data_IF_321960153090
#
_entry.id   IF_321960153090
#
_cell.length_a   1.000
_cell.length_b   1.000
_cell.length_c   1.000
_cell.angle_alpha   90.00
_cell.angle_beta   90.00
_cell.angle_gamma   90.00
#
_symmetry.space_group_name_H-M   'P 1'
#
loop_
_entity.id
_entity.type
_entity.pdbx_description
1 polymer ?
#
# COMPACT_ATOMS: atom_id res chain seq x y z
N UNK A 1 -13.29 15.21 19.98
CA UNK A 1 -12.28 13.68 18.96
C UNK A 1 -12.13 14.27 17.74
N UNK A 2 -11.51 15.07 17.26
CA UNK A 2 -11.05 15.73 16.17
C UNK A 2 -10.25 14.72 15.23
N UNK A 3 -9.31 14.04 15.81
CA UNK A 3 -8.56 13.21 15.13
C UNK A 3 -9.25 11.90 14.27
N UNK A 4 -10.15 11.90 15.38
CA UNK A 4 -10.48 10.67 14.36
C UNK A 4 -11.57 10.77 12.76
N UNK A 5 -12.02 11.81 13.05
CA UNK A 5 -12.34 12.27 11.71
C UNK A 5 -11.77 12.48 10.79
N UNK A 6 -10.12 12.96 10.71
CA UNK A 6 -9.51 13.20 9.95
C UNK A 6 -8.90 11.86 9.11
N UNK A 7 -8.49 10.72 10.35
CA UNK A 7 -8.21 9.58 9.47
C UNK A 7 -8.96 8.60 8.63
N UNK A 8 -10.63 8.67 9.68
CA UNK A 8 -11.24 8.11 9.01
C UNK A 8 -11.83 8.79 7.20
N UNK A 9 -11.80 10.09 7.16
CA UNK A 9 -12.36 10.72 5.79
C UNK A 9 -10.68 10.01 5.36
N UNK A 10 -9.44 10.29 5.55
CA UNK A 10 -8.49 9.60 4.87
C UNK A 10 -8.83 8.58 3.95
N UNK A 11 -9.04 7.38 5.06
CA UNK A 11 -9.24 5.80 5.03
C UNK A 11 -10.81 5.91 3.49
N UNK A 12 -11.60 6.93 3.56
CA UNK A 12 -13.04 7.38 3.07
C UNK A 12 -12.33 7.48 1.57
N UNK A 13 -11.48 8.17 1.64
CA UNK A 13 -11.12 8.59 0.37
C UNK A 13 -10.09 7.51 -0.67
N UNK A 14 -9.28 6.57 0.14
CA UNK A 14 -8.97 5.73 -0.25
C UNK A 14 -9.72 4.78 -0.87
N UNK A 15 -11.20 4.35 0.12
CA UNK A 15 -11.66 3.34 -0.41
C UNK A 15 -12.77 4.27 -1.81
N UNK A 16 -12.72 5.31 -2.02
CA UNK A 16 -13.14 5.93 -2.81
C UNK A 16 -12.61 5.69 -3.99
N UNK A 17 -11.37 5.80 -4.20
CA UNK A 17 -10.18 5.60 -5.17
C UNK A 17 -10.11 4.16 -5.34
N UNK A 18 -10.45 3.07 -4.65
CA UNK A 18 -10.65 1.84 -5.30
C UNK A 18 -11.71 1.35 -5.80
N UNK A 19 -13.19 2.30 -5.58
CA UNK A 19 -14.13 1.92 -6.75
C UNK A 19 -13.59 2.58 -7.49
N UNK A 20 -13.33 4.18 -7.81
CA UNK A 20 -12.64 4.97 -9.27
C UNK A 20 -12.19 4.22 -10.03
N UNK A 21 -10.82 3.68 -9.71
CA UNK A 21 -9.87 3.22 -10.44
C UNK A 21 -10.55 1.31 -11.16
N UNK A 22 -11.27 0.90 -10.20
CA UNK A 22 -11.85 -0.70 -10.27
C UNK A 22 -10.92 -1.43 -10.23
N UNK A 23 -10.10 -1.45 -9.15
CA UNK A 23 -9.26 -2.44 -8.68
C UNK A 23 -10.07 -3.64 -8.56
N UNK A 24 -8.95 -4.75 -9.53
CA UNK A 24 -9.25 -5.87 -9.54
C UNK A 24 -8.80 -6.59 -8.17
N UNK A 25 -9.26 -8.02 -7.59
CA UNK A 25 -9.03 -8.42 -6.52
C UNK A 25 -7.76 -9.34 -7.45
N UNK A 26 -7.14 -9.49 -7.95
CA UNK A 26 -5.53 -9.63 -8.25
C UNK A 26 -4.37 -8.37 -8.19
N UNK A 27 -5.08 -7.61 -8.40
CA UNK A 27 -4.53 -6.10 -8.56
C UNK A 27 -3.89 -5.83 -7.01
N UNK A 28 -5.48 -5.99 -6.27
CA UNK A 28 -5.82 -5.83 -5.02
C UNK A 28 -4.92 -6.75 -3.91
N UNK A 29 -4.43 -8.15 -4.73
CA UNK A 29 -3.60 -8.65 -3.74
C UNK A 29 -2.58 -8.76 -3.57
N UNK A 30 -1.77 -7.72 -4.88
CA UNK A 30 -0.35 -7.58 -5.43
C UNK A 30 -0.49 -6.44 -4.14
N UNK A 31 -1.13 -5.33 -4.66
CA UNK A 31 -0.74 -4.40 -3.77
C UNK A 31 -0.96 -4.14 -2.19
N UNK A 32 -1.46 -5.46 -1.72
CA UNK A 32 -1.57 -5.52 -0.56
C UNK A 32 -0.17 -6.22 0.09
N UNK A 33 0.60 -6.93 -0.59
CA UNK A 33 1.52 -7.46 -0.33
C UNK A 33 2.96 -6.36 -0.65
N UNK A 34 2.93 -5.61 -1.69
CA UNK A 34 3.40 -4.68 -1.94
C UNK A 34 3.85 -3.66 -0.64
N UNK A 35 2.67 -3.39 0.17
CA UNK A 35 2.49 -2.32 1.04
C UNK A 35 3.22 -2.96 2.08
N UNK A 36 2.93 -4.17 2.24
CA UNK A 36 3.81 -5.04 3.66
C UNK A 36 5.33 -4.65 3.36
N UNK A 37 5.68 -5.43 2.03
CA UNK A 37 6.99 -5.12 1.58
C UNK A 37 7.73 -3.92 1.17
N UNK A 38 7.00 -2.54 1.92
CA UNK A 38 7.57 -1.23 1.63
C UNK A 38 7.81 -1.11 2.57
N UNK A 39 7.41 -1.75 4.27
CA UNK A 39 8.05 -1.28 5.46
C UNK A 39 8.95 -2.02 5.70
N UNK A 40 9.91 -1.57 5.96
CA UNK A 40 11.91 -2.23 6.02
C UNK A 40 11.97 -1.60 7.36
N UNK A 41 12.65 -2.10 8.18
CA UNK A 41 13.26 -1.70 9.94
C UNK A 41 14.32 -1.06 9.60
N UNK A 42 14.53 0.15 10.43
CA UNK A 42 15.94 0.98 10.45
C UNK A 42 16.99 0.71 9.97
N UNK A 43 17.09 -0.76 10.86
CA UNK A 43 18.37 -1.55 10.81
C UNK A 43 18.71 -2.32 9.78
N UNK A 44 17.50 -2.08 9.28
CA UNK A 44 18.02 -3.45 7.54
C UNK A 44 17.18 -4.76 8.23
N UNK A 45 16.97 -5.67 7.33
CA UNK A 45 17.14 -6.95 7.15
C UNK A 45 18.06 -7.91 7.53
N UNK A 46 18.16 -8.96 7.88
CA UNK A 46 19.40 -9.78 7.65
C UNK A 46 19.84 -10.26 6.67
N UNK A 47 18.16 -10.34 5.95
CA UNK A 47 18.20 -10.99 4.06
C UNK A 47 17.29 -10.20 3.51
N UNK A 48 18.05 -8.82 3.21
CA UNK A 48 17.90 -7.66 2.14
C UNK A 48 17.65 -7.80 0.44
N UNK A 49 18.23 -8.79 0.19
CA UNK A 49 18.41 -9.22 -0.92
C UNK A 49 17.30 -9.89 -1.18
N UNK A 50 16.97 -10.79 -0.44
CA UNK A 50 15.89 -11.89 -0.69
C UNK A 50 14.19 -11.27 -0.47
N UNK A 51 14.64 -9.92 0.15
CA UNK A 51 13.36 -9.51 0.51
C UNK A 51 12.87 -8.12 -0.68
N UNK A 52 14.59 -7.66 -1.22
CA UNK A 52 13.83 -6.98 -2.43
C UNK A 52 13.68 -7.72 -3.85
N UNK A 53 14.04 -8.96 -4.13
CA UNK A 53 13.91 -9.72 -4.84
C UNK A 53 12.24 -10.44 -4.82
N UNK A 54 11.91 -10.46 -3.63
CA UNK A 54 10.49 -10.80 -3.41
C UNK A 54 9.62 -9.63 -3.90
N UNK A 55 9.92 -8.10 -3.43
CA UNK A 55 9.48 -7.01 -3.98
C UNK A 55 9.36 -7.07 -5.60
N UNK A 56 10.61 -7.26 -6.15
CA UNK A 56 10.50 -7.20 -8.18
C UNK A 56 9.38 -8.46 -7.96
N UNK A 57 9.33 -9.33 -7.67
CA UNK A 57 8.75 -10.53 -8.33
C UNK A 57 6.98 -10.00 -7.96
N UNK A 58 6.54 -9.48 -6.90
CA UNK A 58 5.17 -9.01 -6.77
C UNK A 58 5.36 -7.72 -7.81
N UNK A 59 6.36 -6.95 -7.93
CA UNK A 59 5.96 -5.48 -9.06
C UNK A 59 5.47 -6.32 -10.14
N UNK A 60 6.12 -6.98 -10.51
CA UNK A 60 6.18 -7.95 -11.89
C UNK A 60 5.46 -9.01 -12.09
N UNK A 61 3.49 -9.32 -11.16
CA UNK A 61 2.97 -10.29 -11.01
C UNK A 61 2.07 -8.60 -10.93
N UNK A 62 2.15 -7.46 -10.03
CA UNK A 62 0.94 -6.67 -10.72
C UNK A 62 0.97 -6.16 -12.26
N UNK A 63 2.18 -6.27 -12.65
CA UNK A 63 2.31 -6.01 -13.90
C UNK A 63 1.45 -6.69 -15.17
N UNK A 64 1.56 -8.46 -14.74
CA UNK A 64 1.05 -9.13 -15.49
C UNK A 64 -0.98 -8.92 -15.38
N UNK A 65 -1.14 -9.06 -13.80
CA UNK A 65 -2.75 -8.40 -13.76
C UNK A 65 -3.19 -7.20 -14.51
N UNK A 66 -1.77 -6.39 -14.44
CA UNK A 66 -3.10 -4.82 -15.38
C UNK A 66 -2.97 -5.75 -16.61
N UNK A 67 -1.45 -6.49 -17.26
CA UNK A 67 -1.68 -6.98 -18.74
C UNK A 67 -2.69 -7.30 -19.37
N UNK A 68 -3.18 -8.38 -18.06
CA UNK A 68 -4.32 -9.43 -18.45
C UNK A 68 -5.89 -8.82 -18.24
N UNK A 69 -5.83 -7.58 -17.64
CA UNK A 69 -7.27 -6.79 -17.82
C UNK A 69 -7.52 -6.17 -19.63
N UNK A 70 -6.14 -5.93 -19.92
CA UNK A 70 -6.15 -4.86 -21.07
C UNK A 70 -4.65 -4.89 -22.05
N UNK A 71 -4.83 -5.28 -23.15
CA UNK A 71 -3.91 -5.98 -23.50
C UNK A 71 -2.95 -4.41 -24.83
N UNK A 72 -3.41 -3.37 -24.30
CA UNK A 72 -2.79 -2.06 -25.02
C UNK A 72 -1.66 -1.74 -23.87
N UNK A 73 -0.45 -2.23 -24.00
CA UNK A 73 0.86 -0.75 -23.52
C UNK A 73 0.85 0.32 -23.14
N UNK A 74 0.06 0.76 -23.94
CA UNK A 74 0.35 2.65 -23.18
C UNK A 74 -1.08 3.04 -22.13
N UNK A 75 -2.12 2.17 -21.91
CA UNK A 75 -3.23 2.36 -21.08
C UNK A 75 -2.40 1.39 -19.75
N UNK A 76 -1.42 0.32 -20.18
CA UNK A 76 -0.90 -0.44 -18.55
C UNK A 76 -0.08 0.62 -17.95
N UNK A 77 0.52 1.05 -18.83
CA UNK A 77 1.89 1.76 -17.65
C UNK A 77 0.87 2.98 -17.08
N UNK A 78 0.30 3.77 -17.68
CA UNK A 78 -1.16 4.32 -16.77
C UNK A 78 -1.59 4.31 -15.92
N UNK A 79 -2.13 2.79 -15.93
CA UNK A 79 -2.50 2.24 -14.84
C UNK A 79 -1.87 1.94 -14.34
N UNK A 80 -0.80 1.47 -14.18
CA UNK A 80 0.31 0.75 -12.80
C UNK A 80 0.69 2.17 -12.18
N UNK A 81 0.96 2.96 -13.10
CA UNK A 81 0.96 4.33 -12.19
C UNK A 81 0.39 4.59 -11.38
N UNK A 82 -1.25 4.95 -11.77
CA UNK A 82 -2.69 5.07 -10.86
C UNK A 82 -2.37 4.05 -9.82
N UNK A 83 -2.30 3.01 -9.77
CA UNK A 83 -2.47 1.73 -8.83
C UNK A 83 -1.19 1.93 -7.99
N UNK A 84 0.00 2.32 -8.37
CA UNK A 84 1.26 2.78 -7.39
C UNK A 84 0.69 4.14 -6.26
N UNK A 85 0.14 4.84 -7.29
CA UNK A 85 -0.40 5.92 -6.41
C UNK A 85 -1.28 5.91 -5.77
N UNK A 86 -1.76 5.43 -5.79
CA UNK A 86 -2.82 4.82 -4.06
C UNK A 86 -2.43 3.81 -3.61
N UNK A 87 -1.43 2.83 -3.71
CA UNK A 87 -0.15 2.70 -3.04
C UNK A 87 0.29 3.54 -2.08
N UNK A 88 0.90 4.58 -2.53
CA UNK A 88 1.76 5.09 -1.49
C UNK A 88 0.63 6.06 -0.91
N UNK A 89 -0.25 6.43 -1.44
CA UNK A 89 -1.57 6.80 -0.21
C UNK A 89 -1.86 6.26 0.73
N UNK A 90 -2.18 5.01 0.56
CA UNK A 90 -2.59 4.05 1.51
C UNK A 90 -0.87 3.59 2.73
N UNK A 91 -0.01 3.61 1.85
CA UNK A 91 1.30 3.47 3.14
C UNK A 91 1.05 4.39 3.92
N UNK A 92 0.97 5.80 3.44
CA UNK A 92 0.98 7.00 4.51
C UNK A 92 0.41 7.24 6.11
N UNK A 93 -1.22 6.37 5.18
CA UNK A 93 -2.39 6.18 6.62
C UNK A 93 -1.46 5.18 7.65
N UNK A 94 -1.43 3.96 6.48
CA UNK A 94 -0.91 2.76 7.60
C UNK A 94 0.26 3.03 8.38
N UNK A 95 1.28 3.94 7.49
CA UNK A 95 2.45 4.23 9.21
C UNK A 95 1.71 5.25 9.81
N UNK A 96 0.44 5.91 9.28
CA UNK A 96 0.44 7.11 10.74
C UNK A 96 -0.83 6.30 11.76
N UNK A 97 -1.57 5.34 11.17
CA UNK A 97 -2.32 4.10 11.71
C UNK A 97 -1.08 3.47 12.96
N UNK A 98 -0.29 2.67 12.31
CA UNK A 98 1.37 2.31 13.17
C UNK A 98 1.73 3.05 14.35
N UNK A 99 2.13 4.60 14.04
CA UNK A 99 2.66 5.11 15.19
C UNK A 99 1.84 6.11 15.76
N UNK A 100 0.52 5.85 15.52
CA UNK A 100 0.04 6.60 16.82
C UNK A 100 -1.03 5.16 17.76
N UNK A 101 -0.95 3.95 16.81
CA UNK A 101 -1.15 2.78 18.06
C UNK A 101 0.04 2.54 18.75
N UNK A 102 0.96 2.99 18.25
CA UNK A 102 2.19 2.66 19.37
C UNK A 102 2.23 3.58 20.10
N UNK A 103 1.83 4.79 20.26
CA UNK A 103 2.18 6.30 20.81
C UNK A 103 0.70 5.94 21.83
N UNK A 104 -0.33 5.40 21.31
CA UNK A 104 -1.20 4.90 22.69
C UNK A 104 -0.99 3.92 23.46
N UNK A 105 0.13 2.72 22.80
CA UNK A 105 0.90 1.74 24.12
C UNK A 105 2.21 2.61 25.09
N UNK A 106 2.48 3.53 24.68
CA UNK A 106 2.97 4.31 24.69
C UNK A 106 2.95 5.07 26.17
N UNK A 107 1.16 5.74 25.45
CA UNK A 107 1.14 6.31 27.03
C UNK A 107 0.25 5.51 28.21
N UNK A 108 -0.25 3.83 27.72
CA UNK A 108 -0.25 3.36 28.39
C UNK A 108 0.53 2.69 29.02
N UNK A 109 1.63 2.72 28.77
CA UNK A 109 2.54 2.31 29.84
C UNK A 109 3.44 3.20 30.45
N UNK A 110 2.90 4.43 30.24
CA UNK A 110 3.18 5.80 31.14
C UNK A 110 2.21 6.59 32.12
N UNK A 111 1.09 5.77 32.28
CA UNK A 111 0.32 6.07 33.32
C UNK A 111 0.05 4.67 34.11
#
# INVERSE_FOLDING_TARGET
>A
LPYMSDQCEQMLKISNEFVRLQVSNEEYLCMKVLLLLSTVPKDGLKSQSVFDDLRMSYIKELGKAIVKREENSSKNWQRFYQLTKLLDSMHDVMKFILKNSLSNLWLCFKA
#
